data_IF_681438434265
#
_entry.id   IF_681438434265
#
_cell.length_a   1.000
_cell.length_b   1.000
_cell.length_c   1.000
_cell.angle_alpha   90.00
_cell.angle_beta   90.00
_cell.angle_gamma   90.00
#
_symmetry.space_group_name_H-M   'P 1'
#
loop_
_entity.id
_entity.type
_entity.pdbx_description
1 polymer ?
2 non-polymer ?
3 non-polymer ?
4 non-polymer ?
5 water ?
#
# COMPACT_ATOMS: atom_id res chain seq x y z
N UNK A 1 13.66 6.82 -6.46
CA UNK A 1 13.12 6.89 -5.07
C UNK A 1 12.00 7.92 -5.00
N UNK A 2 11.15 7.79 -3.99
CA UNK A 2 10.16 8.81 -3.68
C UNK A 2 10.29 9.20 -2.22
N UNK A 3 9.83 10.40 -1.90
CA UNK A 3 9.91 10.93 -0.54
C UNK A 3 8.61 11.59 -0.07
N UNK A 4 8.37 11.53 1.24
CA UNK A 4 7.28 12.28 1.87
C UNK A 4 7.69 12.76 3.27
N UNK A 5 7.42 14.03 3.52
CA UNK A 5 7.76 14.68 4.79
C UNK A 5 6.50 15.06 5.55
N UNK A 6 6.39 14.61 6.81
CA UNK A 6 5.23 14.94 7.62
C UNK A 6 5.28 16.39 8.13
N UNK A 7 6.49 16.93 8.27
CA UNK A 7 6.64 18.32 8.70
C UNK A 7 6.12 19.26 7.63
N UNK A 8 5.00 19.91 7.93
CA UNK A 8 4.37 20.84 6.99
C UNK A 8 3.45 20.16 5.99
N UNK A 9 3.21 18.86 6.18
CA UNK A 9 2.37 18.10 5.25
C UNK A 9 0.95 18.60 5.25
N UNK A 10 0.34 18.61 4.07
CA UNK A 10 -1.08 18.91 3.93
C UNK A 10 -1.68 18.04 2.83
N UNK A 11 -3.00 18.15 2.60
CA UNK A 11 -3.58 17.28 1.57
C UNK A 11 -2.89 17.37 0.21
N UNK A 12 -2.42 18.56 -0.14
CA UNK A 12 -1.72 18.78 -1.41
C UNK A 12 -0.36 18.08 -1.46
N UNK A 13 0.48 18.23 -0.44
CA UNK A 13 1.80 17.61 -0.44
C UNK A 13 1.70 16.08 -0.36
N UNK A 14 0.69 15.60 0.37
CA UNK A 14 0.41 14.15 0.42
C UNK A 14 -0.03 13.65 -0.95
N UNK A 15 -0.93 14.39 -1.61
CA UNK A 15 -1.36 14.04 -2.97
C UNK A 15 -0.19 13.98 -3.95
N UNK A 16 0.76 14.90 -3.80
CA UNK A 16 1.97 14.89 -4.63
C UNK A 16 2.80 13.63 -4.39
N UNK A 17 2.87 13.20 -3.12
CA UNK A 17 3.60 11.99 -2.75
C UNK A 17 2.98 10.74 -3.38
N UNK A 18 1.66 10.64 -3.30
CA UNK A 18 0.94 9.47 -3.83
C UNK A 18 1.04 9.44 -5.36
N UNK A 19 1.01 10.63 -5.98
CA UNK A 19 1.29 10.76 -7.42
C UNK A 19 2.70 10.26 -7.79
N UNK A 20 3.71 10.69 -7.01
CA UNK A 20 5.09 10.24 -7.21
C UNK A 20 5.22 8.73 -7.03
N UNK A 21 4.55 8.21 -6.01
CA UNK A 21 4.57 6.78 -5.72
C UNK A 21 4.02 5.98 -6.91
N UNK A 22 2.84 6.35 -7.39
CA UNK A 22 2.26 5.75 -8.59
C UNK A 22 3.18 5.82 -9.81
N UNK A 23 3.76 7.00 -10.05
CA UNK A 23 4.62 7.22 -11.23
C UNK A 23 5.96 6.51 -11.17
N UNK A 24 6.36 6.09 -9.97
CA UNK A 24 7.61 5.35 -9.79
C UNK A 24 7.43 3.85 -10.13
N UNK A 25 6.19 3.41 -10.28
CA UNK A 25 5.91 2.00 -10.57
C UNK A 25 5.86 1.81 -12.08
N UNK A 26 6.72 0.92 -12.61
CA UNK A 26 6.80 0.74 -14.06
C UNK A 26 5.64 -0.04 -14.64
N UNK A 27 5.29 0.30 -15.87
CA UNK A 27 4.30 -0.43 -16.65
C UNK A 27 4.61 -0.20 -18.12
N UNK A 28 4.32 -1.21 -18.95
CA UNK A 28 4.46 -1.07 -20.40
C UNK A 28 3.08 -1.03 -21.08
N UNK A 29 2.02 -1.14 -20.28
CA UNK A 29 0.68 -1.31 -20.80
C UNK A 29 -0.36 -0.73 -19.84
N UNK A 30 -1.42 -0.15 -20.40
CA UNK A 30 -2.59 0.19 -19.63
C UNK A 30 -3.77 -0.67 -20.08
N UNK A 31 -4.58 -1.08 -19.11
CA UNK A 31 -5.77 -1.86 -19.37
C UNK A 31 -6.96 -1.03 -18.90
N UNK A 32 -7.83 -0.69 -19.86
CA UNK A 32 -8.91 0.27 -19.65
C UNK A 32 -8.39 1.57 -19.01
N UNK A 33 -7.28 2.06 -19.56
CA UNK A 33 -6.63 3.31 -19.14
C UNK A 33 -5.97 3.28 -17.75
N UNK A 34 -5.90 2.11 -17.14
CA UNK A 34 -5.28 1.92 -15.83
C UNK A 34 -3.94 1.21 -16.01
N UNK A 35 -2.85 1.77 -15.47
CA UNK A 35 -1.55 1.13 -15.58
C UNK A 35 -1.54 -0.31 -15.08
N UNK A 36 -0.97 -1.20 -15.89
CA UNK A 36 -0.86 -2.61 -15.55
C UNK A 36 0.55 -2.89 -15.02
N UNK A 37 0.63 -3.26 -13.75
CA UNK A 37 1.94 -3.55 -13.16
C UNK A 37 2.58 -4.73 -13.86
N UNK A 38 3.90 -4.75 -13.87
CA UNK A 38 4.65 -5.75 -14.62
C UNK A 38 4.52 -7.14 -13.98
N UNK A 39 4.59 -8.21 -14.81
CA UNK A 39 4.58 -9.56 -14.28
C UNK A 39 5.74 -9.81 -13.32
N UNK A 40 6.92 -9.31 -13.68
CA UNK A 40 8.09 -9.41 -12.81
C UNK A 40 9.19 -8.45 -13.24
N UNK A 41 10.06 -8.16 -12.29
CA UNK A 41 11.25 -7.35 -12.52
C UNK A 41 12.37 -8.08 -11.81
N UNK A 42 13.51 -8.25 -12.49
CA UNK A 42 14.64 -8.98 -11.91
C UNK A 42 15.59 -8.04 -11.19
N UNK A 43 16.17 -8.55 -10.10
CA UNK A 43 17.23 -7.85 -9.39
C UNK A 43 16.74 -6.70 -8.55
N UNK A 44 17.62 -5.73 -8.32
CA UNK A 44 17.33 -4.60 -7.45
C UNK A 44 16.23 -3.69 -7.98
N UNK A 45 16.05 -3.65 -9.30
CA UNK A 45 15.02 -2.79 -9.91
C UNK A 45 13.59 -3.15 -9.52
N UNK A 46 13.43 -4.31 -8.88
CA UNK A 46 12.14 -4.75 -8.37
C UNK A 46 11.63 -3.89 -7.22
N UNK A 47 12.53 -3.21 -6.52
CA UNK A 47 12.19 -2.52 -5.28
C UNK A 47 12.33 -1.01 -5.35
N UNK A 48 11.23 -0.32 -5.07
CA UNK A 48 11.20 1.13 -4.93
C UNK A 48 11.48 1.48 -3.48
N UNK A 49 12.30 2.50 -3.28
CA UNK A 49 12.58 3.02 -1.94
C UNK A 49 11.76 4.26 -1.67
N UNK A 50 11.02 4.23 -0.57
CA UNK A 50 10.22 5.37 -0.12
C UNK A 50 10.90 5.96 1.10
N UNK A 51 11.31 7.22 1.01
CA UNK A 51 11.91 7.91 2.14
C UNK A 51 10.82 8.68 2.85
N UNK A 52 10.49 8.25 4.07
CA UNK A 52 9.46 8.89 4.88
C UNK A 52 10.07 9.58 6.09
N UNK A 53 9.66 10.82 6.31
CA UNK A 53 10.20 11.64 7.40
C UNK A 53 9.08 12.01 8.35
N UNK A 54 9.28 11.72 9.63
CA UNK A 54 8.30 12.11 10.64
C UNK A 54 8.39 13.62 10.85
N UNK A 55 7.51 14.16 11.68
CA UNK A 55 7.44 15.59 11.90
C UNK A 55 8.77 16.17 12.39
N UNK A 56 9.50 15.41 13.20
CA UNK A 56 10.80 15.85 13.73
C UNK A 56 11.96 15.70 12.74
N UNK A 57 11.69 15.17 11.55
CA UNK A 57 12.73 15.03 10.54
C UNK A 57 13.48 13.71 10.58
N UNK A 58 13.10 12.83 11.51
CA UNK A 58 13.66 11.48 11.55
C UNK A 58 13.08 10.68 10.41
N UNK A 59 13.84 9.71 9.91
CA UNK A 59 13.48 9.05 8.67
C UNK A 59 13.61 7.54 8.68
N UNK A 60 12.72 6.90 7.93
CA UNK A 60 12.88 5.49 7.57
C UNK A 60 12.82 5.38 6.05
N UNK A 61 13.41 4.32 5.51
CA UNK A 61 13.31 4.04 4.08
C UNK A 61 12.57 2.73 3.94
N UNK A 62 11.48 2.73 3.16
CA UNK A 62 10.63 1.57 3.01
C UNK A 62 10.84 0.97 1.63
N UNK A 63 11.11 -0.33 1.58
CA UNK A 63 11.28 -1.05 0.30
C UNK A 63 9.95 -1.60 -0.18
N UNK A 64 9.58 -1.26 -1.40
CA UNK A 64 8.30 -1.63 -1.99
C UNK A 64 8.54 -2.42 -3.28
N UNK A 65 7.92 -3.60 -3.39
CA UNK A 65 7.98 -4.40 -4.61
C UNK A 65 7.10 -3.73 -5.67
N UNK A 66 7.71 -3.33 -6.78
CA UNK A 66 7.03 -2.50 -7.79
C UNK A 66 6.03 -3.29 -8.66
N UNK A 67 6.06 -4.61 -8.57
CA UNK A 67 5.13 -5.46 -9.30
C UNK A 67 3.79 -5.62 -8.58
N UNK A 68 3.77 -5.41 -7.25
CA UNK A 68 2.53 -5.61 -6.48
C UNK A 68 2.23 -4.55 -5.39
N UNK A 69 3.12 -3.57 -5.26
CA UNK A 69 3.07 -2.53 -4.22
C UNK A 69 3.10 -3.08 -2.79
N UNK A 70 3.67 -4.27 -2.63
CA UNK A 70 3.84 -4.86 -1.31
C UNK A 70 5.10 -4.35 -0.65
N UNK A 71 4.96 -3.92 0.59
CA UNK A 71 6.09 -3.48 1.39
C UNK A 71 6.81 -4.74 1.86
N UNK A 72 8.10 -4.80 1.57
CA UNK A 72 8.95 -5.93 1.93
C UNK A 72 9.67 -5.73 3.27
N UNK A 73 10.04 -4.48 3.54
CA UNK A 73 10.81 -4.16 4.72
C UNK A 73 11.17 -2.70 4.75
N UNK A 74 12.00 -2.30 5.72
CA UNK A 74 12.38 -0.91 5.87
C UNK A 74 13.68 -0.79 6.62
N UNK A 75 14.33 0.36 6.44
CA UNK A 75 15.58 0.68 7.11
C UNK A 75 15.34 1.83 8.08
N UNK A 76 15.77 1.63 9.32
CA UNK A 76 15.68 2.66 10.33
C UNK A 76 17.06 2.80 10.97
N UNK A 77 17.72 3.90 10.64
CA UNK A 77 19.11 4.17 10.99
C UNK A 77 20.06 3.10 10.43
N UNK A 78 20.56 2.20 11.27
CA UNK A 78 21.52 1.20 10.82
C UNK A 78 20.97 -0.23 10.94
N UNK A 79 19.66 -0.33 11.19
CA UNK A 79 19.00 -1.61 11.28
C UNK A 79 17.95 -1.75 10.19
N UNK A 80 18.04 -2.83 9.42
CA UNK A 80 16.98 -3.19 8.48
C UNK A 80 16.00 -4.18 9.13
N UNK A 81 14.74 -4.11 8.68
CA UNK A 81 13.68 -4.97 9.16
C UNK A 81 12.94 -5.54 7.95
N UNK A 82 12.74 -6.84 7.91
CA UNK A 82 11.99 -7.47 6.80
C UNK A 82 10.91 -8.39 7.35
N UNK A 83 9.80 -8.47 6.61
CA UNK A 83 8.75 -9.41 6.94
C UNK A 83 9.27 -10.85 6.85
N UNK A 84 8.66 -11.71 7.65
CA UNK A 84 9.01 -13.13 7.70
C UNK A 84 8.24 -13.87 6.61
N UNK A 85 8.69 -13.68 5.37
CA UNK A 85 8.04 -14.27 4.20
C UNK A 85 9.10 -14.36 3.07
N UNK A 86 8.96 -15.35 2.18
CA UNK A 86 10.03 -15.55 1.17
C UNK A 86 10.31 -14.34 0.27
N UNK A 87 9.27 -13.60 -0.11
CA UNK A 87 9.45 -12.43 -0.96
C UNK A 87 10.28 -11.35 -0.29
N UNK A 88 10.13 -11.22 1.03
CA UNK A 88 10.88 -10.21 1.79
C UNK A 88 12.33 -10.65 2.00
N UNK A 89 12.55 -11.94 2.25
CA UNK A 89 13.91 -12.46 2.36
C UNK A 89 14.66 -12.25 1.05
N UNK A 90 13.98 -12.48 -0.08
CA UNK A 90 14.55 -12.20 -1.39
C UNK A 90 14.91 -10.72 -1.52
N UNK A 91 14.00 -9.83 -1.11
CA UNK A 91 14.27 -8.39 -1.12
C UNK A 91 15.52 -8.05 -0.30
N UNK A 92 15.73 -8.76 0.80
CA UNK A 92 16.86 -8.49 1.69
C UNK A 92 18.22 -8.80 1.03
N UNK A 93 18.20 -9.54 -0.08
CA UNK A 93 19.41 -9.73 -0.88
C UNK A 93 19.80 -8.47 -1.67
N UNK A 94 18.86 -7.54 -1.86
CA UNK A 94 19.05 -6.40 -2.76
C UNK A 94 19.01 -5.02 -2.11
N UNK A 95 18.20 -4.85 -1.07
CA UNK A 95 18.05 -3.54 -0.42
C UNK A 95 18.57 -3.54 1.01
N UNK A 96 19.05 -2.37 1.43
CA UNK A 96 19.52 -2.14 2.80
C UNK A 96 20.65 -3.06 3.24
N UNK A 97 21.46 -3.51 2.28
CA UNK A 97 22.56 -4.43 2.57
C UNK A 97 23.65 -3.78 3.43
N UNK A 98 23.70 -2.46 3.43
CA UNK A 98 24.65 -1.68 4.22
C UNK A 98 24.27 -1.55 5.71
N UNK A 99 23.05 -1.96 6.07
CA UNK A 99 22.64 -1.96 7.48
C UNK A 99 23.62 -2.77 8.32
N UNK A 100 23.92 -2.28 9.52
CA UNK A 100 24.80 -2.99 10.44
C UNK A 100 24.19 -4.32 10.90
N UNK A 101 22.87 -4.38 11.00
CA UNK A 101 22.18 -5.62 11.36
C UNK A 101 20.82 -5.71 10.70
N UNK A 102 20.37 -6.94 10.48
CA UNK A 102 19.07 -7.19 9.88
C UNK A 102 18.19 -7.95 10.89
N UNK A 103 17.01 -7.41 11.15
CA UNK A 103 16.01 -8.09 11.98
C UNK A 103 14.89 -8.58 11.07
N UNK A 104 14.57 -9.86 11.17
CA UNK A 104 13.39 -10.39 10.51
C UNK A 104 12.24 -10.24 11.50
N UNK A 105 11.21 -9.50 11.10
CA UNK A 105 10.03 -9.33 11.94
C UNK A 105 9.37 -10.68 12.18
N UNK A 106 8.71 -10.84 13.35
CA UNK A 106 8.08 -12.12 13.67
C UNK A 106 6.66 -12.27 13.09
N UNK A 107 6.48 -11.81 11.86
CA UNK A 107 5.24 -12.02 11.13
C UNK A 107 5.48 -11.71 9.66
N UNK A 108 4.62 -12.26 8.81
CA UNK A 108 4.57 -11.86 7.40
C UNK A 108 3.84 -10.52 7.27
N UNK A 109 3.80 -10.01 6.04
CA UNK A 109 3.24 -8.69 5.78
C UNK A 109 1.77 -8.66 5.41
N UNK A 110 1.08 -9.80 5.50
CA UNK A 110 -0.33 -9.77 5.15
C UNK A 110 -1.19 -9.28 6.31
N UNK A 111 -2.31 -8.67 5.96
CA UNK A 111 -3.19 -8.01 6.89
C UNK A 111 -3.58 -8.92 8.03
N UNK A 112 -3.82 -10.18 7.72
CA UNK A 112 -4.33 -11.11 8.71
C UNK A 112 -3.28 -11.36 9.81
N UNK A 113 -2.03 -11.60 9.43
CA UNK A 113 -0.94 -11.81 10.40
C UNK A 113 -0.56 -10.55 11.17
N UNK A 114 -0.54 -9.41 10.49
CA UNK A 114 -0.26 -8.13 11.13
C UNK A 114 -1.30 -7.78 12.19
N UNK A 115 -2.57 -8.00 11.87
CA UNK A 115 -3.68 -7.75 12.81
C UNK A 115 -3.61 -8.65 14.04
N UNK A 116 -3.24 -9.92 13.84
CA UNK A 116 -2.99 -10.84 14.95
C UNK A 116 -1.85 -10.34 15.84
N UNK A 117 -0.75 -9.91 15.22
CA UNK A 117 0.39 -9.36 15.97
C UNK A 117 0.05 -8.07 16.71
N UNK A 118 -0.76 -7.23 16.06
CA UNK A 118 -1.14 -5.93 16.62
C UNK A 118 -2.18 -6.06 17.73
N UNK A 119 -2.91 -7.18 17.71
CA UNK A 119 -3.96 -7.40 18.70
C UNK A 119 -5.29 -6.74 18.35
N UNK A 120 -5.42 -6.27 17.11
CA UNK A 120 -6.66 -5.65 16.66
C UNK A 120 -6.80 -5.64 15.15
N UNK A 121 -8.05 -5.65 14.65
CA UNK A 121 -8.26 -5.54 13.22
C UNK A 121 -8.09 -4.08 12.82
N UNK A 122 -7.77 -3.85 11.56
CA UNK A 122 -7.51 -2.47 11.16
C UNK A 122 -8.79 -1.64 11.07
N UNK A 123 -9.95 -2.27 11.15
CA UNK A 123 -11.22 -1.56 11.35
C UNK A 123 -11.21 -0.66 12.60
N UNK A 124 -10.38 -1.02 13.57
CA UNK A 124 -10.30 -0.33 14.86
C UNK A 124 -9.06 0.55 15.00
N UNK A 125 -8.22 0.61 13.96
CA UNK A 125 -6.97 1.38 14.01
C UNK A 125 -7.13 2.66 13.19
N UNK A 126 -7.13 3.82 13.87
CA UNK A 126 -7.22 5.09 13.15
C UNK A 126 -6.10 5.27 12.15
N UNK A 127 -6.42 5.84 11.00
CA UNK A 127 -5.42 6.18 9.99
C UNK A 127 -5.56 7.65 9.63
N UNK A 128 -4.58 8.17 8.91
CA UNK A 128 -4.46 9.60 8.66
C UNK A 128 -3.01 10.01 8.66
N UNK A 129 -2.75 11.30 8.42
CA UNK A 129 -1.38 11.79 8.41
C UNK A 129 -0.77 11.81 9.80
N UNK A 130 -1.54 12.19 10.84
CA UNK A 130 -0.98 12.03 12.18
C UNK A 130 -0.61 10.58 12.53
N UNK A 131 -1.44 9.62 12.14
CA UNK A 131 -1.15 8.22 12.39
C UNK A 131 0.11 7.79 11.64
N UNK A 132 0.31 8.32 10.43
CA UNK A 132 1.52 8.01 9.65
C UNK A 132 2.76 8.54 10.36
N UNK A 133 2.69 9.78 10.85
CA UNK A 133 3.77 10.35 11.65
C UNK A 133 4.11 9.46 12.85
N UNK A 134 3.09 8.99 13.56
CA UNK A 134 3.28 8.06 14.68
C UNK A 134 3.95 6.76 14.22
N UNK A 135 3.47 6.26 13.09
CA UNK A 135 3.93 4.97 12.57
C UNK A 135 5.43 5.01 12.27
N UNK A 136 5.85 6.09 11.62
CA UNK A 136 7.25 6.28 11.26
C UNK A 136 8.08 6.30 12.54
N UNK A 137 7.62 7.07 13.52
CA UNK A 137 8.31 7.20 14.80
C UNK A 137 8.45 5.86 15.51
N UNK A 138 7.38 5.08 15.51
CA UNK A 138 7.36 3.75 16.12
C UNK A 138 8.38 2.82 15.46
N UNK A 139 8.45 2.89 14.14
CA UNK A 139 9.33 1.98 13.39
C UNK A 139 10.82 2.32 13.57
N UNK A 140 11.10 3.52 14.07
CA UNK A 140 12.48 3.95 14.33
C UNK A 140 13.18 3.05 15.35
N UNK A 141 12.43 2.52 16.31
CA UNK A 141 13.01 1.63 17.33
C UNK A 141 12.19 0.38 17.49
N UNK A 142 12.88 -0.76 17.44
CA UNK A 142 12.24 -2.05 17.34
C UNK A 142 11.33 -2.37 18.52
N UNK A 143 10.07 -2.64 18.19
CA UNK A 143 9.08 -3.13 19.12
C UNK A 143 8.07 -3.87 18.23
N UNK A 144 8.11 -5.21 18.20
CA UNK A 144 7.39 -5.95 17.15
C UNK A 144 5.87 -5.81 17.25
N UNK A 145 5.34 -5.77 18.47
CA UNK A 145 3.91 -5.55 18.66
C UNK A 145 3.48 -4.15 18.20
N UNK A 146 4.18 -3.11 18.65
CA UNK A 146 3.91 -1.74 18.21
C UNK A 146 4.08 -1.62 16.70
N UNK A 147 5.14 -2.24 16.19
CA UNK A 147 5.46 -2.15 14.75
C UNK A 147 4.35 -2.70 13.88
N UNK A 148 3.66 -3.75 14.34
CA UNK A 148 2.59 -4.36 13.56
C UNK A 148 1.44 -3.37 13.30
N UNK A 149 1.07 -2.61 14.32
CA UNK A 149 0.06 -1.58 14.17
C UNK A 149 0.55 -0.46 13.27
N UNK A 150 1.80 -0.05 13.47
CA UNK A 150 2.41 0.99 12.66
C UNK A 150 2.46 0.58 11.19
N UNK A 151 2.77 -0.69 10.92
CA UNK A 151 2.83 -1.18 9.55
C UNK A 151 1.45 -1.23 8.90
N UNK A 152 0.41 -1.55 9.67
CA UNK A 152 -0.96 -1.51 9.17
C UNK A 152 -1.31 -0.09 8.73
N UNK A 153 -0.91 0.89 9.52
CA UNK A 153 -1.10 2.30 9.16
C UNK A 153 -0.27 2.63 7.92
N UNK A 154 0.99 2.22 7.93
CA UNK A 154 1.92 2.55 6.84
C UNK A 154 1.45 2.03 5.48
N UNK A 155 1.04 0.76 5.46
CA UNK A 155 0.58 0.11 4.23
C UNK A 155 -0.63 0.83 3.64
N UNK A 156 -1.59 1.16 4.49
CA UNK A 156 -2.84 1.77 4.04
C UNK A 156 -2.66 3.21 3.57
N UNK A 157 -1.77 3.95 4.21
CA UNK A 157 -1.56 5.36 3.87
C UNK A 157 -0.56 5.55 2.72
N UNK A 158 0.09 4.46 2.28
CA UNK A 158 1.01 4.53 1.15
C UNK A 158 0.49 3.66 0.00
N UNK A 159 0.72 2.34 0.09
CA UNK A 159 0.33 1.43 -0.99
C UNK A 159 -1.14 1.49 -1.36
N UNK A 160 -2.03 1.40 -0.38
CA UNK A 160 -3.48 1.33 -0.64
C UNK A 160 -3.97 2.64 -1.26
N UNK A 161 -3.44 3.77 -0.78
CA UNK A 161 -3.75 5.08 -1.36
C UNK A 161 -3.24 5.19 -2.79
N UNK A 162 -2.05 4.65 -3.06
CA UNK A 162 -1.53 4.59 -4.43
C UNK A 162 -2.48 3.78 -5.33
N UNK A 163 -3.04 2.69 -4.81
CA UNK A 163 -3.89 1.80 -5.60
C UNK A 163 -5.30 2.35 -5.90
N UNK A 164 -5.84 3.13 -4.96
CA UNK A 164 -7.21 3.62 -5.07
C UNK A 164 -7.27 5.11 -4.75
N UNK A 165 -7.80 5.89 -5.69
CA UNK A 165 -8.02 7.32 -5.49
C UNK A 165 -8.92 7.59 -4.27
N UNK A 166 -9.92 6.75 -4.07
CA UNK A 166 -10.81 6.90 -2.91
C UNK A 166 -10.02 6.85 -1.60
N UNK A 167 -9.08 5.92 -1.50
CA UNK A 167 -8.30 5.78 -0.27
C UNK A 167 -7.38 6.98 -0.06
N UNK A 168 -6.76 7.46 -1.14
CA UNK A 168 -5.94 8.67 -1.10
C UNK A 168 -6.76 9.86 -0.56
N UNK A 169 -7.97 10.02 -1.07
CA UNK A 169 -8.86 11.08 -0.61
C UNK A 169 -9.28 10.91 0.85
N UNK A 170 -9.45 9.66 1.29
CA UNK A 170 -9.79 9.37 2.68
C UNK A 170 -8.66 9.84 3.61
N UNK A 171 -7.42 9.61 3.19
CA UNK A 171 -6.27 10.05 3.99
C UNK A 171 -6.13 11.57 3.96
N UNK A 172 -6.36 12.18 2.81
CA UNK A 172 -6.39 13.65 2.72
C UNK A 172 -7.42 14.26 3.66
N UNK A 173 -8.56 13.61 3.82
CA UNK A 173 -9.60 14.04 4.75
C UNK A 173 -9.13 13.89 6.20
N UNK A 174 -8.18 12.97 6.41
CA UNK A 174 -7.59 12.71 7.73
C UNK A 174 -6.22 13.35 7.89
N UNK A 175 -6.00 14.50 7.24
CA UNK A 175 -4.69 15.16 7.26
C UNK A 175 -4.31 15.68 8.64
N UNK A 176 -5.29 16.10 9.43
CA UNK A 176 -5.02 16.69 10.76
C UNK A 176 -5.81 16.03 11.88
N UNK A 177 -6.55 14.97 11.54
CA UNK A 177 -7.33 14.19 12.51
C UNK A 177 -7.45 12.76 11.99
N UNK A 178 -6.90 11.80 12.72
CA UNK A 178 -7.06 10.40 12.39
C UNK A 178 -8.50 9.94 12.54
N UNK A 179 -8.85 8.93 11.77
CA UNK A 179 -10.13 8.26 11.91
C UNK A 179 -9.99 6.86 11.33
N UNK A 180 -10.63 5.89 11.96
CA UNK A 180 -10.59 4.52 11.45
C UNK A 180 -11.07 4.50 9.99
N UNK A 181 -10.56 3.55 9.18
CA UNK A 181 -10.95 3.53 7.78
C UNK A 181 -12.46 3.30 7.59
N UNK A 182 -13.03 3.87 6.54
CA UNK A 182 -14.41 3.57 6.18
C UNK A 182 -14.52 2.10 5.77
N UNK A 183 -15.71 1.52 5.90
CA UNK A 183 -15.91 0.13 5.47
C UNK A 183 -15.61 -0.02 3.98
N UNK A 184 -15.85 1.05 3.22
CA UNK A 184 -15.50 1.10 1.79
C UNK A 184 -14.00 0.95 1.56
N UNK A 185 -13.20 1.66 2.36
CA UNK A 185 -11.74 1.56 2.30
C UNK A 185 -11.31 0.11 2.52
N UNK A 186 -11.81 -0.51 3.57
CA UNK A 186 -11.50 -1.91 3.88
C UNK A 186 -11.88 -2.83 2.72
N UNK A 187 -13.07 -2.61 2.16
CA UNK A 187 -13.57 -3.43 1.06
C UNK A 187 -12.66 -3.34 -0.16
N UNK A 188 -12.25 -2.12 -0.52
CA UNK A 188 -11.36 -1.90 -1.66
C UNK A 188 -10.01 -2.56 -1.45
N UNK A 189 -9.45 -2.43 -0.25
CA UNK A 189 -8.18 -3.07 0.09
C UNK A 189 -8.27 -4.57 -0.13
N UNK A 190 -9.33 -5.16 0.39
CA UNK A 190 -9.55 -6.60 0.30
C UNK A 190 -9.85 -7.09 -1.13
N UNK A 191 -10.27 -6.18 -2.00
CA UNK A 191 -10.71 -6.54 -3.36
C UNK A 191 -9.74 -6.15 -4.48
N UNK A 192 -8.55 -5.66 -4.13
CA UNK A 192 -7.63 -5.14 -5.15
C UNK A 192 -7.19 -6.22 -6.12
N UNK A 193 -6.82 -7.38 -5.60
CA UNK A 193 -6.45 -8.53 -6.44
C UNK A 193 -7.62 -8.96 -7.32
N UNK A 194 -8.78 -9.13 -6.70
CA UNK A 194 -10.01 -9.49 -7.41
C UNK A 194 -10.37 -8.52 -8.52
N UNK A 195 -10.36 -7.23 -8.21
CA UNK A 195 -10.68 -6.18 -9.19
C UNK A 195 -9.66 -6.15 -10.32
N UNK A 196 -8.38 -6.23 -9.95
CA UNK A 196 -7.30 -6.25 -10.91
C UNK A 196 -7.48 -7.39 -11.91
N UNK A 197 -7.83 -8.56 -11.40
CA UNK A 197 -8.07 -9.73 -12.23
C UNK A 197 -9.26 -9.54 -13.18
N UNK A 198 -10.40 -9.12 -12.63
CA UNK A 198 -11.64 -8.99 -13.42
C UNK A 198 -11.56 -7.90 -14.48
N UNK A 199 -10.83 -6.82 -14.20
CA UNK A 199 -10.59 -5.76 -15.17
C UNK A 199 -9.77 -6.30 -16.34
N UNK A 200 -8.75 -7.11 -16.03
CA UNK A 200 -7.97 -7.76 -17.09
C UNK A 200 -8.78 -8.83 -17.86
N UNK A 201 -9.61 -9.59 -17.16
CA UNK A 201 -10.44 -10.60 -17.84
C UNK A 201 -11.51 -9.95 -18.72
N UNK A 202 -11.85 -8.71 -18.41
CA UNK A 202 -12.83 -7.95 -19.20
C UNK A 202 -12.31 -7.60 -20.61
N UNK A 203 -10.98 -7.57 -20.78
CA UNK A 203 -10.34 -7.17 -22.05
C UNK A 203 -10.87 -7.95 -23.26
N UNK A 204 -11.04 -9.26 -23.09
CA UNK A 204 -11.61 -10.11 -24.15
C UNK A 204 -13.03 -10.59 -23.89
N UNK A 205 -13.74 -9.87 -23.02
CA UNK A 205 -15.11 -10.24 -22.63
C UNK A 205 -16.01 -9.00 -22.71
N UNK A 206 -15.69 -8.11 -23.66
CA UNK A 206 -16.49 -6.92 -23.95
C UNK A 206 -16.67 -5.97 -22.76
N UNK A 207 -15.65 -5.88 -21.92
CA UNK A 207 -15.70 -5.00 -20.74
C UNK A 207 -16.45 -5.57 -19.55
N UNK A 208 -16.88 -6.82 -19.65
CA UNK A 208 -17.71 -7.47 -18.65
C UNK A 208 -16.87 -8.38 -17.74
N UNK A 209 -17.06 -8.28 -16.43
CA UNK A 209 -16.37 -9.15 -15.47
C UNK A 209 -16.86 -10.60 -15.63
N UNK A 210 -15.93 -11.54 -15.64
CA UNK A 210 -16.27 -12.97 -15.64
C UNK A 210 -16.93 -13.35 -14.30
N UNK A 211 -16.51 -12.69 -13.22
CA UNK A 211 -17.06 -12.90 -11.89
C UNK A 211 -17.27 -11.54 -11.21
N UNK A 212 -18.50 -11.23 -10.79
CA UNK A 212 -18.77 -9.95 -10.14
C UNK A 212 -17.95 -9.74 -8.87
N UNK A 213 -17.57 -8.49 -8.61
CA UNK A 213 -16.86 -8.14 -7.38
C UNK A 213 -17.84 -7.41 -6.45
N UNK A 214 -18.01 -7.95 -5.25
CA UNK A 214 -18.85 -7.33 -4.22
C UNK A 214 -18.04 -6.32 -3.41
N UNK A 215 -18.53 -5.07 -3.35
CA UNK A 215 -17.89 -4.00 -2.61
C UNK A 215 -18.87 -3.29 -1.68
N UNK A 216 -18.34 -2.64 -0.65
CA UNK A 216 -19.13 -1.73 0.18
C UNK A 216 -18.87 -0.30 -0.30
N UNK A 217 -19.93 0.49 -0.46
CA UNK A 217 -19.80 1.85 -0.99
C UNK A 217 -19.68 2.90 0.13
N UNK A 218 -19.62 4.18 -0.27
CA UNK A 218 -19.48 5.32 0.66
C UNK A 218 -20.56 5.40 1.74
N UNK A 219 -21.77 4.96 1.40
CA UNK A 219 -22.91 5.02 2.33
C UNK A 219 -22.97 3.81 3.27
N UNK A 220 -22.05 2.86 3.07
CA UNK A 220 -22.04 1.62 3.85
C UNK A 220 -22.89 0.53 3.22
N UNK A 221 -23.28 0.72 1.96
CA UNK A 221 -24.13 -0.24 1.25
C UNK A 221 -23.31 -1.19 0.38
N UNK A 222 -23.60 -2.49 0.48
CA UNK A 222 -22.93 -3.53 -0.29
C UNK A 222 -23.45 -3.56 -1.73
N UNK A 223 -22.53 -3.50 -2.70
CA UNK A 223 -22.88 -3.41 -4.12
C UNK A 223 -22.03 -4.34 -4.99
N UNK A 224 -22.55 -4.68 -6.16
CA UNK A 224 -21.87 -5.57 -7.08
C UNK A 224 -21.30 -4.81 -8.28
N UNK A 225 -20.03 -5.08 -8.58
CA UNK A 225 -19.34 -4.49 -9.73
C UNK A 225 -19.27 -5.57 -10.81
N UNK A 226 -19.85 -5.28 -11.97
CA UNK A 226 -19.98 -6.31 -13.02
C UNK A 226 -19.24 -5.99 -14.32
N UNK A 227 -18.84 -4.74 -14.51
CA UNK A 227 -18.19 -4.33 -15.75
C UNK A 227 -17.39 -3.04 -15.60
N UNK A 228 -16.61 -2.73 -16.64
CA UNK A 228 -15.65 -1.63 -16.60
C UNK A 228 -16.25 -0.21 -16.62
N UNK A 229 -17.57 -0.09 -16.79
CA UNK A 229 -18.22 1.23 -16.74
C UNK A 229 -18.44 1.69 -15.30
N UNK A 230 -18.23 0.80 -14.34
CA UNK A 230 -18.38 1.14 -12.92
C UNK A 230 -17.40 2.24 -12.51
N UNK A 231 -17.88 3.12 -11.63
CA UNK A 231 -17.06 4.20 -11.08
C UNK A 231 -15.75 3.70 -10.46
N UNK A 232 -15.78 2.50 -9.88
CA UNK A 232 -14.58 1.90 -9.28
C UNK A 232 -13.48 1.74 -10.33
N UNK A 233 -13.87 1.42 -11.57
CA UNK A 233 -12.90 1.19 -12.64
C UNK A 233 -12.53 2.47 -13.40
N UNK A 234 -13.52 3.32 -13.66
CA UNK A 234 -13.30 4.53 -14.46
C UNK A 234 -12.57 5.63 -13.70
N UNK A 235 -12.73 5.66 -12.38
CA UNK A 235 -12.23 6.80 -11.58
C UNK A 235 -11.32 6.41 -10.41
N UNK A 236 -11.60 5.28 -9.79
CA UNK A 236 -11.04 4.95 -8.48
C UNK A 236 -9.71 4.19 -8.56
N UNK A 237 -9.73 2.96 -9.06
CA UNK A 237 -8.52 2.13 -9.09
C UNK A 237 -7.45 2.79 -9.98
N UNK A 238 -6.21 2.80 -9.52
CA UNK A 238 -5.11 3.49 -10.23
C UNK A 238 -3.98 2.57 -10.69
N UNK A 239 -4.01 1.32 -10.23
CA UNK A 239 -2.96 0.34 -10.52
C UNK A 239 -3.56 -1.05 -10.55
N UNK A 240 -3.13 -1.86 -11.53
CA UNK A 240 -3.62 -3.22 -11.66
C UNK A 240 -2.52 -4.23 -11.35
N UNK A 241 -2.83 -5.12 -10.42
CA UNK A 241 -2.02 -6.30 -10.17
C UNK A 241 -2.13 -7.20 -11.39
N UNK A 242 -1.00 -7.54 -11.99
CA UNK A 242 -0.95 -8.39 -13.18
C UNK A 242 -1.53 -9.78 -12.85
N UNK A 243 -2.39 -10.31 -13.71
CA UNK A 243 -2.99 -11.63 -13.48
C UNK A 243 -1.98 -12.76 -13.33
N UNK A 244 -0.80 -12.61 -13.92
CA UNK A 244 0.26 -13.59 -13.77
C UNK A 244 0.69 -13.75 -12.31
N UNK A 245 0.45 -12.71 -11.50
CA UNK A 245 0.75 -12.74 -10.07
C UNK A 245 -0.49 -13.01 -9.17
N UNK A 246 -1.58 -13.46 -9.78
CA UNK A 246 -2.82 -13.74 -9.03
C UNK A 246 -3.16 -15.23 -9.14
#
# INVERSE_FOLDING_TARGET
DVSFRLSGADPSSYGMFIKDLRNALPHTEKVYNIPLLLPSVSGAGRYLLMHLFNYDGNTITVAVDVTNVYIMGYLALTTSYFFNEPAADLASQYVFRSARRKITLPYSGNYERLQIAAGKPREKIPIGLPALDTAISTLLHYDSTAAAGALLVLIQTTAEAARFKYIEQQIQERAYRDEVPSSATISLENSWSGLSKQIQLAQGNNGVFRTPTVLVDSKGNRVQITNVTSNVVTSNIQLLLNTKNI
#
